data_IF_897569972395
#
_entry.id   IF_897569972395
#
_cell.length_a   1.000
_cell.length_b   1.000
_cell.length_c   1.000
_cell.angle_alpha   90.00
_cell.angle_beta   90.00
_cell.angle_gamma   90.00
#
_symmetry.space_group_name_H-M   'P 1'
#
loop_
_entity.id
_entity.type
_entity.pdbx_description
1 polymer ?
#
# COMPACT_ATOMS: atom_id res chain seq x y z
N UNK A 1 -64.02 -8.30 -46.32
CA UNK A 1 -65.13 -7.43 -46.41
C UNK A 1 -63.93 -6.22 -47.28
N UNK A 2 -63.91 -6.24 -48.42
CA UNK A 2 -64.11 -4.77 -49.09
C UNK A 2 -62.96 -3.41 -49.11
N UNK A 3 -61.81 -3.22 -49.78
CA UNK A 3 -61.68 -2.74 -50.56
C UNK A 3 -61.45 -1.05 -50.63
N UNK A 4 -60.13 -0.67 -51.28
CA UNK A 4 -59.43 -0.11 -52.42
C UNK A 4 -59.54 0.90 -52.09
N UNK A 5 -58.77 2.17 -52.61
CA UNK A 5 -58.11 1.95 -54.51
C UNK A 5 -57.05 3.30 -54.04
N UNK A 6 -56.15 3.54 -54.22
CA UNK A 6 -55.54 3.86 -56.11
C UNK A 6 -54.85 4.86 -56.30
N UNK A 7 -53.76 4.60 -57.04
CA UNK A 7 -53.22 5.88 -57.55
C UNK A 7 -53.10 7.08 -58.23
N UNK A 8 -52.33 7.68 -59.12
CA UNK A 8 -50.86 7.76 -59.52
C UNK A 8 -50.09 8.93 -59.43
N UNK A 9 -48.90 8.59 -59.61
CA UNK A 9 -47.85 9.27 -60.59
C UNK A 9 -48.07 10.76 -60.82
N UNK A 10 -47.25 11.87 -61.19
CA UNK A 10 -46.45 12.38 -62.04
C UNK A 10 -44.86 12.95 -61.77
N UNK A 11 -44.29 12.34 -62.76
CA UNK A 11 -42.74 12.31 -63.12
C UNK A 11 -42.65 13.90 -63.84
N UNK A 12 -41.96 14.68 -63.07
CA UNK A 12 -41.02 15.85 -63.43
C UNK A 12 -39.58 15.29 -63.87
N UNK A 13 -39.14 15.49 -64.78
CA UNK A 13 -38.03 15.44 -65.09
C UNK A 13 -37.20 16.81 -65.32
N UNK A 14 -36.73 17.38 -64.91
CA UNK A 14 -35.86 18.42 -64.67
C UNK A 14 -34.23 18.39 -65.04
N UNK A 15 -33.70 18.77 -66.07
CA UNK A 15 -32.15 18.40 -66.54
C UNK A 15 -31.17 19.03 -65.55
N UNK A 16 -30.35 18.35 -65.65
CA UNK A 16 -28.85 18.05 -64.51
C UNK A 16 -28.01 19.34 -65.59
N UNK A 17 -27.50 21.01 -65.73
CA UNK A 17 -26.83 22.05 -66.26
C UNK A 17 -25.26 21.56 -65.21
N UNK A 18 -24.57 20.64 -65.92
CA UNK A 18 -23.54 20.47 -65.08
C UNK A 18 -22.60 22.05 -65.46
N UNK A 19 -22.20 22.61 -64.15
CA UNK A 19 -21.64 23.90 -64.37
C UNK A 19 -20.09 23.70 -63.37
N UNK A 20 -18.74 23.35 -64.26
CA UNK A 20 -17.70 23.09 -63.90
C UNK A 20 -17.43 24.26 -63.04
N UNK A 21 -16.84 24.81 -61.74
CA UNK A 21 -16.10 25.86 -61.31
C UNK A 21 -15.05 24.63 -61.20
N UNK A 22 -13.88 25.52 -61.59
CA UNK A 22 -12.61 25.33 -61.08
C UNK A 22 -12.07 25.98 -60.27
N UNK A 23 -12.43 25.72 -59.00
CA UNK A 23 -11.53 26.35 -57.89
C UNK A 23 -10.23 26.09 -57.57
N UNK A 24 -9.20 27.05 -58.06
CA UNK A 24 -8.04 27.02 -58.08
C UNK A 24 -7.42 27.12 -56.47
N UNK A 25 -7.85 25.97 -55.48
CA UNK A 25 -7.00 26.09 -54.41
C UNK A 25 -5.69 26.19 -54.02
N UNK A 26 -5.52 27.61 -53.91
CA UNK A 26 -4.12 28.48 -53.33
C UNK A 26 -3.61 27.60 -51.89
N UNK A 27 -2.44 26.91 -52.68
CA UNK A 27 -1.95 26.56 -51.15
C UNK A 27 -1.64 27.41 -50.49
N UNK A 28 -1.85 27.86 -49.03
CA UNK A 28 -1.43 28.61 -47.98
C UNK A 28 -0.53 27.85 -47.44
N UNK A 29 0.47 28.46 -47.41
CA UNK A 29 1.70 28.15 -46.35
C UNK A 29 0.95 28.09 -45.19
N UNK A 30 1.04 27.20 -44.17
CA UNK A 30 0.81 27.50 -42.60
C UNK A 30 2.01 28.49 -42.38
N UNK A 31 1.99 29.44 -41.12
CA UNK A 31 2.80 29.71 -40.71
C UNK A 31 3.75 29.44 -40.10
N UNK A 32 5.14 29.16 -40.17
CA UNK A 32 6.18 28.81 -39.66
C UNK A 32 5.93 29.22 -38.11
N UNK A 33 5.81 27.91 -37.11
CA UNK A 33 6.58 28.37 -35.27
C UNK A 33 5.41 29.41 -34.97
N UNK A 34 4.37 28.79 -34.37
CA UNK A 34 3.70 28.93 -32.92
C UNK A 34 4.71 28.49 -32.14
N UNK A 35 5.58 29.21 -30.80
CA UNK A 35 6.19 28.82 -30.08
C UNK A 35 5.76 28.07 -29.50
N UNK A 36 6.05 26.28 -29.18
CA UNK A 36 6.08 25.15 -28.37
C UNK A 36 5.93 26.05 -27.10
N UNK A 37 5.08 25.57 -26.49
CA UNK A 37 4.74 26.38 -24.71
C UNK A 37 6.02 25.58 -24.41
N UNK A 38 6.16 26.58 -23.32
CA UNK A 38 7.17 25.86 -22.34
C UNK A 38 6.85 24.79 -21.58
N UNK A 39 8.03 23.54 -21.64
CA UNK A 39 7.35 22.03 -20.82
C UNK A 39 6.97 22.82 -19.58
N UNK A 40 5.72 21.62 -19.09
CA UNK A 40 5.21 22.17 -17.87
C UNK A 40 6.51 21.79 -16.75
N UNK A 41 5.92 22.59 -15.67
CA UNK A 41 6.68 22.36 -14.48
C UNK A 41 6.71 21.17 -14.51
N UNK A 42 8.04 20.32 -13.53
CA UNK A 42 7.68 18.85 -13.04
C UNK A 42 6.63 18.66 -12.01
N UNK A 43 5.74 17.76 -12.46
CA UNK A 43 5.13 17.43 -11.15
C UNK A 43 5.56 17.14 -10.03
N UNK A 44 5.27 17.16 -8.54
CA UNK A 44 6.67 16.67 -7.38
C UNK A 44 6.28 15.38 -7.89
N UNK A 45 7.63 14.69 -7.44
CA UNK A 45 7.17 13.52 -7.45
C UNK A 45 6.27 13.05 -6.48
N UNK A 46 5.32 11.89 -6.41
CA UNK A 46 4.04 11.56 -5.60
C UNK A 46 5.24 10.75 -4.78
N UNK A 47 4.54 11.07 -3.26
CA UNK A 47 5.55 10.62 -2.16
C UNK A 47 4.08 9.34 -1.71
N UNK A 48 4.77 8.21 -0.96
CA UNK A 48 3.84 7.46 -0.01
C UNK A 48 4.26 7.75 1.03
N UNK A 49 3.36 7.62 2.03
CA UNK A 49 3.64 7.43 3.52
C UNK A 49 3.12 6.35 4.12
N UNK A 50 3.42 5.70 4.80
CA UNK A 50 3.16 4.00 5.67
C UNK A 50 3.26 4.44 7.10
N UNK A 51 2.45 4.06 7.34
CA UNK A 51 2.27 3.47 9.47
C UNK A 51 2.57 2.36 9.73
N UNK A 52 3.27 1.33 9.93
CA UNK A 52 3.13 0.12 10.70
C UNK A 52 2.90 0.20 11.89
N UNK A 53 1.91 -0.43 12.51
CA UNK A 53 1.39 0.15 13.80
C UNK A 53 1.00 -1.23 14.82
N UNK A 54 1.47 -2.11 15.80
CA UNK A 54 1.06 -3.02 16.67
C UNK A 54 -0.11 -2.63 17.41
N UNK A 55 -1.42 -2.34 17.08
CA UNK A 55 -2.82 -2.42 17.95
C UNK A 55 -2.15 -2.98 19.58
N UNK A 56 -1.51 -4.49 19.73
CA UNK A 56 -1.98 -4.87 20.88
C UNK A 56 -3.17 -5.35 21.77
N UNK A 57 -3.86 -5.48 20.59
CA UNK A 57 -5.55 -5.47 21.10
C UNK A 57 -6.17 -4.19 22.34
N UNK A 58 -7.04 -5.06 23.09
CA UNK A 58 -7.39 -4.73 23.79
C UNK A 58 -6.53 -3.96 25.15
N UNK A 59 -5.13 -4.73 25.18
CA UNK A 59 -4.30 -4.12 26.34
C UNK A 59 -3.84 -3.22 26.57
N UNK A 60 -3.92 -1.97 27.70
CA UNK A 60 -2.85 -0.95 28.14
C UNK A 60 -4.18 0.20 27.81
N UNK A 61 -5.61 -0.31 28.06
CA UNK A 61 -6.08 1.24 28.51
C UNK A 61 -6.47 1.27 26.90
N UNK A 62 -7.50 0.37 26.15
CA UNK A 62 -7.86 0.66 24.53
C UNK A 62 -8.56 1.45 24.72
N UNK A 63 -9.72 2.16 25.50
CA UNK A 63 -10.27 3.26 25.41
C UNK A 63 -9.59 4.86 25.58
N UNK A 64 -8.41 4.94 26.25
CA UNK A 64 -7.77 6.26 26.20
C UNK A 64 -6.59 6.24 25.02
N UNK A 65 -6.01 5.02 24.89
CA UNK A 65 -5.12 4.43 23.69
C UNK A 65 -5.82 5.08 22.31
N UNK A 66 -7.15 4.52 22.25
CA UNK A 66 -7.60 5.04 20.47
C UNK A 66 -7.20 6.39 20.42
N UNK A 67 -8.02 7.42 21.47
CA UNK A 67 -8.32 8.86 21.19
C UNK A 67 -6.90 8.99 20.86
N UNK A 68 -6.14 8.98 21.81
CA UNK A 68 -4.35 9.47 21.38
C UNK A 68 -3.87 9.19 20.00
N UNK A 69 -4.31 8.00 19.64
CA UNK A 69 -3.58 7.32 18.31
C UNK A 69 -4.67 7.94 16.89
N UNK A 70 -6.14 8.55 17.65
CA UNK A 70 -6.91 9.23 16.08
C UNK A 70 -6.10 10.51 16.42
N UNK A 71 -5.73 11.50 17.40
CA UNK A 71 -5.08 12.35 17.56
C UNK A 71 -4.29 12.92 16.91
N UNK A 72 -2.97 11.56 16.74
CA UNK A 72 -1.50 11.39 16.00
C UNK A 72 -2.07 11.41 14.44
N UNK A 73 -2.31 10.60 14.15
CA UNK A 73 -2.46 10.02 13.10
C UNK A 73 -3.57 11.25 11.73
N UNK A 74 -4.47 11.56 12.71
CA UNK A 74 -5.15 13.01 12.15
C UNK A 74 -3.55 14.37 11.69
N UNK A 75 -3.26 14.33 12.80
CA UNK A 75 -2.18 15.27 12.47
C UNK A 75 -1.08 14.63 11.29
N UNK A 76 -1.17 13.47 11.26
CA UNK A 76 0.07 13.13 10.05
C UNK A 76 -0.36 12.80 9.09
N UNK A 77 -1.90 12.54 9.23
CA UNK A 77 -2.13 11.96 7.80
C UNK A 77 -1.61 10.96 6.53
N UNK A 78 -1.10 9.63 7.52
CA UNK A 78 -0.62 8.98 6.34
C UNK A 78 -1.46 8.42 5.26
N UNK A 79 -0.57 7.76 4.37
CA UNK A 79 -1.74 7.70 2.79
C UNK A 79 -1.88 6.26 3.40
N UNK A 80 -1.33 5.33 4.15
CA UNK A 80 -1.56 3.83 4.73
C UNK A 80 -1.27 3.70 5.95
N UNK A 81 -2.14 3.09 6.43
CA UNK A 81 -1.79 2.25 8.03
C UNK A 81 -1.94 0.96 8.19
N UNK A 82 -1.15 0.20 8.10
CA UNK A 82 -0.91 -1.57 8.45
C UNK A 82 -1.18 -1.23 10.27
N UNK A 83 -2.24 -2.12 10.75
CA UNK A 83 -2.46 -2.65 11.90
C UNK A 83 -2.76 -3.86 12.31
N UNK A 84 -1.51 -4.03 13.06
CA UNK A 84 -1.17 -5.68 13.53
C UNK A 84 -2.60 -6.18 14.75
N UNK A 85 -2.55 -7.02 15.03
CA UNK A 85 -3.46 -7.26 16.39
C UNK A 85 -4.46 -6.62 16.70
N UNK A 86 -5.18 -6.54 16.00
CA UNK A 86 -6.51 -5.92 15.75
C UNK A 86 -8.03 -6.78 16.46
N UNK A 87 -8.07 -6.55 17.56
CA UNK A 87 -9.28 -7.31 18.47
C UNK A 87 -11.29 -6.83 17.69
N UNK A 88 -11.90 -7.56 17.71
CA UNK A 88 -13.41 -7.32 17.92
C UNK A 88 -13.37 -8.53 18.62
N UNK A 89 -14.65 -8.46 19.43
CA UNK A 89 -15.59 -9.07 20.49
C UNK A 89 -17.08 -8.93 20.40
N UNK A 90 -18.09 -9.16 21.10
CA UNK A 90 -19.39 -9.19 21.10
C UNK A 90 -19.67 -7.83 21.94
N UNK A 91 -18.63 -7.01 22.57
CA UNK A 91 -18.83 -5.91 23.52
C UNK A 91 -17.52 -4.92 22.90
N UNK A 92 -16.78 -5.24 22.00
CA UNK A 92 -15.78 -4.39 21.78
C UNK A 92 -15.98 -4.47 19.91
N UNK A 93 -16.32 -3.21 19.18
CA UNK A 93 -16.44 -3.45 18.09
C UNK A 93 -15.23 -3.32 17.22
N UNK A 94 -15.16 -4.03 16.22
CA UNK A 94 -13.72 -4.02 15.27
C UNK A 94 -12.50 -2.76 15.68
N UNK A 95 -11.41 -2.47 16.09
CA UNK A 95 -10.06 -1.68 16.25
C UNK A 95 -9.99 -1.05 15.50
N UNK A 96 -10.02 -1.52 14.16
CA UNK A 96 -9.62 -0.99 13.05
C UNK A 96 -10.48 -0.43 12.24
N UNK A 97 -12.21 -0.64 11.91
CA UNK A 97 -13.12 0.07 11.52
C UNK A 97 -13.15 1.11 12.34
N UNK A 98 -13.33 0.87 13.13
CA UNK A 98 -13.64 1.96 14.44
C UNK A 98 -13.08 3.22 13.98
N UNK A 99 -10.99 3.03 14.30
CA UNK A 99 -10.08 3.85 13.97
C UNK A 99 -10.42 4.30 12.24
N UNK A 100 -10.69 3.85 11.20
CA UNK A 100 -11.32 4.12 10.07
C UNK A 100 -12.50 5.27 9.87
N UNK A 101 -13.07 4.85 10.61
CA UNK A 101 -14.41 5.83 10.80
C UNK A 101 -14.12 7.27 11.64
N UNK A 102 -12.92 7.40 12.27
CA UNK A 102 -12.53 8.40 12.93
C UNK A 102 -11.40 9.11 12.40
N UNK A 103 -11.08 8.58 11.03
CA UNK A 103 -10.05 9.16 10.22
C UNK A 103 -10.65 9.47 8.57
N UNK A 104 -11.76 8.87 8.01
CA UNK A 104 -12.59 8.93 7.10
C UNK A 104 -11.49 7.95 5.80
N UNK A 105 -11.20 6.95 6.55
CA UNK A 105 -10.04 6.04 5.63
C UNK A 105 -10.94 4.73 5.73
N UNK A 106 -10.89 4.24 4.05
CA UNK A 106 -10.94 2.64 4.33
C UNK A 106 -10.09 2.17 4.62
N UNK A 107 -11.06 0.43 5.30
CA UNK A 107 -11.18 -0.85 5.94
C UNK A 107 -10.64 -1.72 5.37
N UNK A 108 -9.56 -2.24 5.27
CA UNK A 108 -9.61 -4.13 5.15
C UNK A 108 -8.78 -4.51 5.81
N UNK A 109 -10.31 -5.12 6.68
CA UNK A 109 -9.65 -6.37 7.92
C UNK A 109 -9.51 -7.61 7.32
N UNK A 110 -8.74 -8.11 7.74
CA UNK A 110 -8.58 -9.96 7.60
C UNK A 110 -7.98 -10.81 8.84
N UNK A 111 -8.78 -11.59 8.82
CA UNK A 111 -8.45 -12.43 9.73
C UNK A 111 -8.68 -14.30 9.27
N UNK A 112 -8.15 -14.93 10.63
CA UNK A 112 -8.10 -16.48 10.26
C UNK A 112 -9.64 -16.71 11.15
N UNK A 113 -10.33 -16.01 11.55
CA UNK A 113 -11.59 -16.57 12.19
C UNK A 113 -12.47 -16.15 11.11
N UNK A 114 -13.14 -17.19 10.94
CA UNK A 114 -14.58 -16.82 10.03
C UNK A 114 -15.06 -15.66 10.24
N UNK A 115 -16.26 -14.52 9.42
CA UNK A 115 -17.09 -13.62 9.47
C UNK A 115 -18.09 -13.70 11.21
N UNK A 116 -18.46 -14.77 11.09
CA UNK A 116 -19.87 -15.46 11.97
C UNK A 116 -19.56 -15.97 13.28
N UNK A 117 -17.63 -15.82 13.64
CA UNK A 117 -17.47 -15.32 14.87
C UNK A 117 -17.57 -13.92 15.36
N UNK A 118 -18.05 -14.01 16.98
CA UNK A 118 -18.06 -13.04 17.55
C UNK A 118 -16.61 -12.24 17.77
N UNK A 119 -15.98 -13.23 18.00
CA UNK A 119 -14.32 -12.72 18.43
C UNK A 119 -13.70 -13.08 17.27
N UNK A 120 -13.27 -12.26 16.94
CA UNK A 120 -11.93 -11.90 15.55
C UNK A 120 -10.34 -11.48 16.32
N UNK A 121 -9.49 -11.86 15.60
CA UNK A 121 -8.34 -11.06 15.70
C UNK A 121 -7.67 -11.32 14.57
N UNK A 122 -6.89 -10.15 14.12
CA UNK A 122 -6.34 -10.35 12.51
C UNK A 122 -5.30 -9.06 12.57
N UNK A 123 -5.19 -8.61 11.31
CA UNK A 123 -4.99 -7.51 10.98
C UNK A 123 -5.67 -6.67 10.00
N UNK A 124 -5.48 -5.60 9.97
CA UNK A 124 -5.72 -4.54 9.02
C UNK A 124 -4.89 -3.40 8.10
N UNK A 125 -5.69 -3.13 6.88
CA UNK A 125 -4.90 -1.76 5.85
C UNK A 125 -5.84 -1.05 6.12
N UNK A 126 -6.10 0.50 6.53
CA UNK A 126 -6.48 1.79 6.55
C UNK A 126 -6.00 2.50 5.39
N UNK A 127 -6.21 3.30 4.42
CA UNK A 127 -5.88 4.05 3.46
C UNK A 127 -7.13 5.18 3.11
N UNK A 128 -6.51 5.62 2.58
CA UNK A 128 -7.51 7.28 2.52
C UNK A 128 -6.75 7.18 0.53
N UNK A 129 -6.35 6.44 0.28
CA UNK A 129 -6.13 6.48 -1.02
C UNK A 129 -7.17 5.66 -1.87
N UNK A 130 -7.74 5.56 -3.24
CA UNK A 130 -8.69 4.91 -3.97
C UNK A 130 -8.07 3.47 -3.55
N UNK A 131 -9.40 2.61 -3.54
CA UNK A 131 -8.10 1.11 -3.29
C UNK A 131 -9.28 0.49 -5.19
N UNK A 132 -8.33 0.56 -5.55
CA UNK A 132 -8.27 -0.75 -7.10
C UNK A 132 -8.68 -2.19 -6.48
N UNK A 133 -8.16 -3.01 -5.87
CA UNK A 133 -7.81 -4.21 -5.21
C UNK A 133 -7.84 -4.66 -4.37
N UNK A 134 -8.05 -5.25 -3.42
CA UNK A 134 -8.30 -6.31 -2.38
C UNK A 134 -8.27 -8.02 -2.13
N UNK A 135 -7.03 -8.27 -1.82
CA UNK A 135 -7.05 -9.34 -1.59
C UNK A 135 -6.49 -10.07 0.05
N UNK A 136 -6.65 -11.48 -0.03
CA UNK A 136 -6.26 -11.69 1.46
C UNK A 136 -5.70 -13.63 1.44
N UNK A 137 -4.84 -13.98 1.73
CA UNK A 137 -4.69 -15.38 2.52
C UNK A 137 -3.76 -15.85 3.38
N UNK A 138 -3.83 -17.27 3.88
CA UNK A 138 -3.82 -17.69 5.16
C UNK A 138 -1.98 -18.33 4.90
N UNK A 139 -1.24 -18.32 6.06
CA UNK A 139 0.01 -18.31 6.06
C UNK A 139 0.10 -19.58 6.65
N UNK A 140 1.35 -20.73 6.20
CA UNK A 140 1.54 -21.82 6.96
C UNK A 140 2.33 -21.54 7.96
N UNK A 141 2.45 -22.53 9.43
CA UNK A 141 1.60 -23.36 9.41
C UNK A 141 0.07 -22.75 9.88
N UNK A 142 -1.14 -23.03 9.61
CA UNK A 142 -2.15 -22.72 9.91
C UNK A 142 -2.47 -22.54 10.97
N UNK A 143 -2.07 -23.64 12.11
CA UNK A 143 -2.11 -23.22 13.27
C UNK A 143 -2.00 -21.94 14.09
N UNK A 144 -1.07 -21.26 13.56
CA UNK A 144 -0.33 -20.17 13.92
C UNK A 144 -1.57 -18.83 13.44
N UNK A 145 -2.34 -19.08 12.86
CA UNK A 145 -3.44 -18.21 12.53
C UNK A 145 -3.30 -16.80 11.69
N UNK A 146 -1.94 -17.08 11.53
CA UNK A 146 -1.33 -15.73 10.80
C UNK A 146 -1.88 -15.96 8.96
N UNK A 147 -2.12 -13.99 8.80
CA UNK A 147 -2.84 -13.80 7.30
C UNK A 147 -1.91 -12.82 6.78
N UNK A 148 -1.91 -12.56 5.73
CA UNK A 148 -1.71 -12.10 4.89
C UNK A 148 -2.81 -10.96 3.98
N UNK A 149 -2.71 -9.83 4.12
CA UNK A 149 -3.32 -9.05 2.97
C UNK A 149 -2.93 -8.21 2.26
N UNK A 150 -3.34 -7.61 0.79
CA UNK A 150 -2.95 -7.35 0.03
C UNK A 150 -4.24 -5.54 -0.12
N UNK A 151 -3.75 -4.70 -0.65
CA UNK A 151 -4.56 -3.42 -1.17
C UNK A 151 -4.07 -2.59 -1.68
N UNK A 152 -4.29 -2.74 -3.31
CA UNK A 152 -3.94 -2.17 -4.68
C UNK A 152 -4.26 -1.17 -4.57
N UNK A 153 -3.84 0.71 -4.38
CA UNK A 153 -4.12 1.64 -4.54
C UNK A 153 -3.81 2.38 -5.63
N UNK A 154 -4.76 2.98 -6.02
CA UNK A 154 -4.22 4.50 -7.10
C UNK A 154 -3.36 5.74 -5.78
N UNK A 155 -2.09 5.76 -6.39
CA UNK A 155 -1.24 6.53 -6.25
C UNK A 155 -0.87 7.60 -7.24
N UNK A 156 -1.90 8.14 -7.28
CA UNK A 156 -2.36 9.69 -8.30
C UNK A 156 -1.88 9.36 -9.76
N UNK A 157 -2.62 8.35 -10.32
CA UNK A 157 -2.69 7.61 -11.36
C UNK A 157 -1.87 6.07 -11.60
N UNK A 158 -0.82 6.32 -10.52
CA UNK A 158 -0.16 4.88 -10.47
C UNK A 158 -0.42 3.75 -9.36
N UNK A 159 -0.87 2.75 -9.99
CA UNK A 159 -0.89 1.81 -8.69
C UNK A 159 0.21 0.70 -8.04
N UNK A 160 -0.03 1.08 -6.90
CA UNK A 160 0.61 0.38 -5.76
C UNK A 160 0.62 -0.64 -5.13
N UNK A 161 0.96 -2.05 -5.21
CA UNK A 161 0.38 -3.02 -3.95
C UNK A 161 0.77 -2.38 -2.44
N UNK A 162 0.18 -2.66 -1.40
CA UNK A 162 0.08 -2.38 -0.15
C UNK A 162 -0.01 -3.79 0.44
N UNK A 163 0.94 -4.30 0.73
CA UNK A 163 0.63 -5.81 1.48
C UNK A 163 0.97 -5.60 2.79
N UNK A 164 0.14 -6.29 3.72
CA UNK A 164 0.25 -6.28 5.10
C UNK A 164 0.16 -7.46 6.04
N UNK A 165 1.18 -8.10 6.70
CA UNK A 165 1.13 -9.04 7.45
C UNK A 165 1.33 -8.76 9.00
N UNK A 166 1.13 -10.17 10.00
CA UNK A 166 1.64 -10.22 10.78
C UNK A 166 2.13 -11.43 11.37
N UNK A 167 3.56 -12.26 10.96
CA UNK A 167 4.27 -13.08 11.45
C UNK A 167 4.27 -13.62 12.69
N UNK A 168 4.60 -14.65 12.82
CA UNK A 168 4.76 -16.09 14.00
C UNK A 168 5.35 -14.64 14.95
N UNK A 169 4.96 -14.60 16.01
CA UNK A 169 5.60 -13.72 17.43
C UNK A 169 6.59 -14.31 18.29
N UNK A 170 6.25 -15.35 18.69
CA UNK A 170 7.47 -16.09 19.88
C UNK A 170 8.99 -16.09 19.13
N UNK A 171 9.32 -16.17 20.63
CA UNK A 171 10.88 -15.59 20.51
C UNK A 171 11.84 -17.39 19.58
N UNK A 172 11.12 -18.23 19.87
CA UNK A 172 11.95 -19.27 19.21
C UNK A 172 11.06 -19.92 18.24
N UNK A 173 10.44 -19.31 17.37
CA UNK A 173 9.57 -18.92 16.04
C UNK A 173 9.97 -18.78 14.74
N UNK A 174 11.53 -18.75 14.73
CA UNK A 174 12.10 -18.86 13.40
C UNK A 174 11.95 -19.77 12.38
N UNK A 175 12.03 -20.88 12.99
CA UNK A 175 11.17 -21.74 11.72
C UNK A 175 10.07 -21.28 11.48
N UNK A 176 9.04 -21.28 12.04
CA UNK A 176 7.21 -20.92 11.61
C UNK A 176 7.62 -19.40 10.96
N UNK A 177 8.38 -18.75 11.02
CA UNK A 177 8.48 -17.03 10.72
C UNK A 177 9.15 -17.46 9.15
N UNK A 178 9.90 -18.47 9.30
CA UNK A 178 10.80 -18.89 7.84
C UNK A 178 9.25 -19.43 6.28
N UNK A 179 9.16 -20.33 7.02
CA UNK A 179 7.95 -20.83 6.68
C UNK A 179 6.44 -20.06 6.10
N UNK A 180 6.41 -18.85 6.82
CA UNK A 180 5.18 -17.60 6.61
C UNK A 180 5.76 -17.00 5.57
N UNK A 181 7.54 -16.57 6.01
CA UNK A 181 8.01 -15.83 4.66
C UNK A 181 7.90 -16.33 3.22
N UNK A 182 8.42 -17.34 3.71
CA UNK A 182 7.99 -17.91 1.88
C UNK A 182 7.19 -18.15 1.20
N UNK A 183 5.91 -18.56 1.77
CA UNK A 183 4.43 -18.58 1.52
C UNK A 183 4.13 -17.02 0.90
N UNK A 184 4.65 -15.55 1.72
CA UNK A 184 4.26 -14.74 1.84
C UNK A 184 4.65 -14.19 0.68
N UNK A 185 5.73 -14.82 -0.01
CA UNK A 185 7.23 -14.48 -0.85
C UNK A 185 6.41 -14.97 -2.34
N UNK A 186 6.15 -16.50 -2.13
CA UNK A 186 5.37 -17.12 -3.45
C UNK A 186 4.01 -16.62 -3.31
N UNK A 187 3.21 -16.14 -2.62
CA UNK A 187 1.99 -15.04 -2.89
C UNK A 187 1.95 -13.73 -3.33
N UNK A 188 3.12 -12.74 -2.95
CA UNK A 188 3.25 -11.62 -3.37
C UNK A 188 3.74 -11.76 -4.93
N UNK A 189 4.67 -12.97 -5.41
CA UNK A 189 5.03 -13.33 -6.66
C UNK A 189 3.58 -13.26 -7.66
N UNK A 190 2.30 -13.91 -7.13
CA UNK A 190 1.39 -14.56 -7.97
C UNK A 190 0.64 -13.34 -7.96
N UNK A 191 0.23 -12.01 -7.28
CA UNK A 191 -0.88 -11.35 -6.89
C UNK A 191 0.12 -9.94 -7.39
N UNK A 192 0.83 -9.64 -7.65
CA UNK A 192 2.08 -8.67 -7.61
C UNK A 192 1.70 -7.69 -9.54
N UNK A 193 1.48 -8.90 -10.27
CA UNK A 193 1.20 -8.46 -11.46
C UNK A 193 2.07 -7.57 -11.72
N UNK A 194 3.32 -7.10 -11.42
CA UNK A 194 4.44 -6.08 -11.84
C UNK A 194 4.10 -4.75 -11.24
N UNK A 195 2.93 -4.72 -10.31
CA UNK A 195 2.91 -3.21 -9.70
C UNK A 195 3.97 -2.97 -8.74
N UNK A 196 4.53 -1.91 -8.21
CA UNK A 196 5.62 -1.60 -7.36
C UNK A 196 4.48 -1.90 -6.10
N UNK A 197 5.52 -2.82 -5.14
CA UNK A 197 4.67 -3.53 -3.98
C UNK A 197 5.73 -3.16 -2.55
N UNK A 198 5.08 -2.78 -1.15
CA UNK A 198 5.57 -2.18 -0.35
C UNK A 198 5.20 -3.71 0.80
N UNK A 199 5.83 -3.74 1.57
CA UNK A 199 5.27 -5.29 2.82
C UNK A 199 5.50 -4.28 3.91
N UNK A 200 4.35 -3.86 4.36
CA UNK A 200 4.29 -3.61 5.77
C UNK A 200 3.55 -4.57 7.25
N UNK A 201 4.35 -3.92 8.63
CA UNK A 201 3.73 -5.54 9.57
C UNK A 201 4.87 -5.63 10.40
N UNK A 202 4.14 -6.66 11.51
CA UNK A 202 4.84 -7.65 12.31
C UNK A 202 5.72 -8.44 11.82
N UNK A 203 7.21 -8.39 11.92
CA UNK A 203 7.89 -9.58 11.74
C UNK A 203 8.83 -10.58 12.77
N UNK A 204 8.66 -9.63 13.74
CA UNK A 204 9.53 -10.16 14.71
C UNK A 204 10.90 -11.20 14.98
N UNK A 205 11.41 -10.53 13.84
CA UNK A 205 12.58 -10.84 13.40
C UNK A 205 13.36 -9.61 13.00
N UNK A 206 14.95 -9.41 13.20
CA UNK A 206 15.38 -8.46 12.23
C UNK A 206 15.51 -9.00 10.84
N UNK A 207 15.49 -7.71 10.09
CA UNK A 207 15.26 -7.01 8.93
C UNK A 207 16.33 -8.17 8.26
N UNK A 208 17.27 -8.51 8.86
CA UNK A 208 18.83 -9.24 8.06
C UNK A 208 18.74 -10.73 8.71
N UNK A 209 17.46 -11.39 9.60
CA UNK A 209 17.91 -12.26 10.01
C UNK A 209 17.18 -13.17 9.13
N UNK A 210 18.24 -14.85 9.13
CA UNK A 210 18.10 -15.72 8.25
C UNK A 210 16.63 -16.45 7.91
N UNK A 211 15.47 -16.00 9.24
CA UNK A 211 14.46 -16.41 8.65
C UNK A 211 13.50 -15.52 7.56
N UNK A 212 14.08 -13.86 7.60
CA UNK A 212 13.41 -13.31 6.42
C UNK A 212 14.30 -13.15 5.40
N UNK A 213 15.10 -14.31 5.27
CA UNK A 213 16.21 -14.23 3.83
C UNK A 213 15.00 -13.76 2.41
N UNK A 214 13.98 -14.80 2.19
CA UNK A 214 12.79 -14.71 1.15
C UNK A 214 12.97 -13.85 0.95
N UNK A 215 12.80 -12.07 1.72
CA UNK A 215 11.75 -11.34 1.64
C UNK A 215 13.09 -10.24 1.53
N UNK A 216 14.38 -10.66 2.17
CA UNK A 216 15.78 -9.47 1.77
C UNK A 216 16.09 -10.03 0.21
N UNK A 217 15.59 -10.70 -0.71
CA UNK A 217 16.45 -10.80 -1.62
C UNK A 217 15.85 -9.67 -2.60
N UNK A 218 14.55 -9.37 -2.28
CA UNK A 218 13.38 -8.49 -3.51
C UNK A 218 13.87 -6.86 -2.46
N UNK A 219 13.29 -6.98 -1.40
CA UNK A 219 12.92 -5.97 -0.18
C UNK A 219 14.04 -5.37 0.40
N UNK A 220 14.11 -4.17 0.58
CA UNK A 220 14.27 -3.01 1.51
C UNK A 220 13.78 -2.75 2.63
N UNK A 221 14.59 -2.89 3.58
CA UNK A 221 14.17 -2.54 5.09
C UNK A 221 14.12 -0.92 5.08
N UNK A 222 13.27 -0.17 4.93
CA UNK A 222 12.83 1.34 5.39
C UNK A 222 14.02 1.81 6.62
N UNK A 223 13.91 1.22 7.80
CA UNK A 223 14.64 1.12 8.86
C UNK A 223 15.97 1.16 9.00
N UNK A 224 16.54 0.57 8.36
CA UNK A 224 17.93 0.19 7.99
C UNK A 224 18.84 1.02 7.67
N UNK A 225 18.20 2.51 7.32
CA UNK A 225 19.68 3.81 6.96
C UNK A 225 19.26 4.39 8.11
N UNK A 226 17.62 4.29 8.81
CA UNK A 226 18.29 5.06 10.64
C UNK A 226 19.05 4.66 11.42
N UNK A 227 19.40 3.23 11.54
CA UNK A 227 20.23 2.64 12.19
C UNK A 227 21.89 3.11 11.84
N UNK A 228 22.14 3.21 10.83
CA UNK A 228 23.59 3.81 10.26
C UNK A 228 23.88 5.48 10.96
N UNK A 229 22.63 5.97 11.06
CA UNK A 229 23.08 7.65 11.46
C UNK A 229 23.19 7.97 12.79
N UNK A 230 23.80 6.29 14.14
CA UNK A 230 24.05 6.68 15.30
C UNK A 230 23.05 7.45 16.31
N UNK A 231 22.13 7.45 15.79
CA UNK A 231 21.47 8.23 17.23
C UNK A 231 20.42 7.48 17.91
N UNK A 232 20.69 6.08 17.79
CA UNK A 232 19.62 5.02 18.72
C UNK A 232 20.63 4.07 19.73
N UNK A 233 21.35 4.61 20.80
CA UNK A 233 21.91 4.47 21.49
C UNK A 233 20.48 4.31 22.93
N UNK A 234 19.99 3.29 23.78
CA UNK A 234 18.95 3.23 24.26
C UNK A 234 20.31 4.62 25.86
N UNK A 235 19.96 5.40 25.62
CA UNK A 235 19.57 6.70 26.73
C UNK A 235 19.62 5.96 28.55
N UNK A 236 18.41 5.02 28.62
CA UNK A 236 17.86 4.84 30.17
C UNK A 236 17.91 3.43 30.57
N UNK A 237 19.13 2.78 30.50
CA UNK A 237 19.39 1.92 31.59
C UNK A 237 18.49 0.18 31.05
N UNK A 238 17.71 0.54 30.06
CA UNK A 238 16.66 -0.73 29.66
C UNK A 238 17.92 -1.58 28.64
N UNK A 239 17.83 -3.24 29.15
CA UNK A 239 18.61 -4.78 28.38
C UNK A 239 18.61 -4.34 27.47
N UNK A 240 19.55 -4.03 26.27
CA UNK A 240 19.69 -4.08 24.90
C UNK A 240 19.18 -5.26 24.38
N UNK A 241 18.97 -6.07 24.90
CA UNK A 241 18.42 -7.19 24.34
C UNK A 241 17.19 -7.22 24.04
N UNK A 242 15.78 -6.71 25.57
CA UNK A 242 15.07 -6.35 25.35
C UNK A 242 14.27 -4.88 24.20
N UNK A 243 15.00 -4.36 24.17
CA UNK A 243 14.77 -2.92 23.52
C UNK A 243 15.07 -3.68 21.73
N UNK A 244 16.21 -4.42 21.37
CA UNK A 244 16.21 -4.40 20.20
C UNK A 244 15.24 -5.09 19.41
N UNK A 245 14.79 -6.47 20.59
CA UNK A 245 13.36 -7.26 20.15
C UNK A 245 11.96 -6.52 19.94
N UNK A 246 12.52 -5.41 20.83
CA UNK A 246 11.02 -4.65 20.77
C UNK A 246 10.96 -3.30 19.45
N UNK A 247 12.20 -3.05 18.70
CA UNK A 247 12.52 -1.98 18.17
C UNK A 247 12.82 -2.86 16.54
N UNK A 248 12.65 -4.43 16.64
CA UNK A 248 12.70 -5.01 15.17
C UNK A 248 11.53 -5.89 14.65
N UNK A 249 10.21 -5.37 15.86
CA UNK A 249 9.22 -6.54 15.44
C UNK A 249 8.44 -5.91 14.43
N UNK A 250 8.72 -4.19 14.25
CA UNK A 250 7.58 -3.76 12.95
C UNK A 250 8.49 -3.48 11.85
N UNK A 251 8.38 -3.66 10.43
CA UNK A 251 8.93 -3.42 9.68
C UNK A 251 7.82 -2.49 8.40
N UNK A 252 8.45 -1.74 7.61
CA UNK A 252 8.00 -1.28 6.36
C UNK A 252 9.07 -1.92 5.34
N UNK A 253 8.80 -2.77 4.86
CA UNK A 253 9.78 -3.22 3.70
C UNK A 253 9.17 -2.64 1.80
N UNK A 254 10.23 -2.30 1.05
CA UNK A 254 9.60 -1.56 -0.25
C UNK A 254 10.44 -2.60 -1.07
N UNK A 255 10.24 -2.60 -2.54
CA UNK A 255 11.29 -3.30 -3.56
C UNK A 255 11.93 -1.94 -4.21
N UNK A 256 13.12 -2.60 -3.86
CA UNK A 256 14.55 -1.54 -3.74
C UNK A 256 14.98 -1.06 -5.37
N UNK A 257 13.99 -1.70 -6.08
CA UNK A 257 14.48 -0.99 -7.53
C UNK A 257 12.62 -0.15 -8.00
N UNK A 258 12.30 -0.30 -7.53
CA UNK A 258 10.32 0.40 -7.28
C UNK A 258 10.49 1.70 -6.41
N UNK A 259 11.18 1.98 -5.80
CA UNK A 259 11.45 2.62 -4.29
C UNK A 259 12.18 3.38 -3.58
N UNK A 260 12.52 4.96 -3.39
CA UNK A 260 13.22 5.52 -2.96
C UNK A 260 12.91 5.12 -1.25
N UNK A 261 13.65 4.91 -0.39
CA UNK A 261 13.10 5.82 1.16
C UNK A 261 13.50 7.14 1.42
N UNK A 262 12.51 8.21 1.71
CA UNK A 262 12.89 9.65 2.20
C UNK A 262 13.02 10.11 3.41
N UNK A 263 12.41 9.53 4.57
CA UNK A 263 12.69 9.50 5.68
C UNK A 263 11.69 8.26 6.55
N UNK A 264 12.14 7.49 7.52
CA UNK A 264 11.42 6.58 8.40
C UNK A 264 11.90 7.23 9.87
N UNK A 265 10.45 7.36 10.80
CA UNK A 265 10.60 7.56 11.97
C UNK A 265 9.63 7.14 13.10
N UNK A 266 9.92 6.64 14.35
CA UNK A 266 9.20 6.20 15.42
C UNK A 266 8.05 6.95 15.64
N UNK A 267 6.88 6.18 15.47
CA UNK A 267 5.31 6.84 15.90
C UNK A 267 5.31 6.93 17.49
N UNK A 268 5.11 8.23 17.80
CA UNK A 268 4.76 8.04 19.72
C UNK A 268 6.35 7.91 20.02
N UNK A 269 7.11 8.89 20.37
CA UNK A 269 8.17 9.02 21.03
C UNK A 269 7.38 8.53 22.75
N UNK A 270 8.32 7.66 23.32
CA UNK A 270 7.57 6.95 25.02
C UNK A 270 7.48 8.58 25.34
N UNK A 271 6.31 8.48 25.93
CA UNK A 271 6.05 9.43 27.06
C UNK A 271 6.85 9.45 28.43
N UNK A 272 7.33 10.43 28.93
CA UNK A 272 8.98 10.34 30.60
C UNK A 272 7.70 9.67 31.46
N UNK A 273 8.01 8.86 31.81
CA UNK A 273 6.53 8.02 33.01
C UNK A 273 5.72 7.00 32.89
N UNK A 274 5.77 7.32 31.44
CA UNK A 274 4.66 5.81 31.38
C UNK A 274 4.65 4.50 31.70
N UNK A 275 4.01 4.04 32.18
CA UNK A 275 4.33 2.72 32.32
C UNK A 275 5.29 2.12 30.90
N UNK A 276 5.81 0.65 30.73
CA UNK A 276 6.32 0.06 29.84
C UNK A 276 4.94 -0.60 29.01
N UNK A 277 5.10 -0.30 28.07
CA UNK A 277 3.96 -0.96 27.20
C UNK A 277 2.36 0.01 26.64
N UNK A 278 2.75 1.27 27.47
CA UNK A 278 1.62 2.37 27.34
C UNK A 278 1.54 3.16 26.14
N UNK A 279 2.76 3.19 25.80
CA UNK A 279 2.30 3.72 24.52
C UNK A 279 2.85 3.20 22.74
N UNK A 280 1.77 3.14 21.79
CA UNK A 280 2.23 2.56 20.65
C UNK A 280 3.11 2.38 19.85
N UNK A 281 3.83 1.12 19.60
CA UNK A 281 5.26 1.77 18.91
C UNK A 281 4.75 1.27 17.36
N UNK A 282 4.58 2.26 16.75
CA UNK A 282 4.45 2.56 15.29
C UNK A 282 5.93 3.00 14.57
N UNK A 283 6.19 2.63 13.34
CA UNK A 283 7.29 3.26 12.23
C UNK A 283 6.09 3.88 11.14
N UNK A 284 6.76 5.50 10.93
CA UNK A 284 5.88 5.73 9.72
C UNK A 284 7.47 5.93 8.63
N UNK A 285 6.90 5.95 7.82
CA UNK A 285 8.07 5.72 6.41
C UNK A 285 7.58 6.51 5.41
N UNK A 286 8.22 7.40 4.84
CA UNK A 286 7.69 8.00 3.40
C UNK A 286 8.43 7.84 2.09
N UNK A 287 8.02 7.13 1.37
CA UNK A 287 8.65 6.37 -0.09
C UNK A 287 8.08 7.58 -1.25
N UNK A 288 9.24 7.03 -1.76
CA UNK A 288 9.16 8.06 -3.31
C UNK A 288 9.15 6.54 -4.34
N UNK A 289 7.86 6.84 -5.06
CA UNK A 289 7.99 5.59 -6.55
C UNK A 289 9.18 5.86 -7.41
N UNK A 290 10.04 5.21 -7.97
CA UNK A 290 10.66 5.36 -9.23
C UNK A 290 10.41 5.15 -10.27
N UNK A 291 10.01 6.12 -11.02
CA UNK A 291 9.90 5.88 -12.83
C UNK A 291 10.26 4.99 -12.82
N UNK A 292 8.99 3.81 -13.24
CA UNK A 292 9.31 2.47 -14.53
C UNK A 292 10.75 3.15 -15.30
N UNK A 293 11.82 2.08 -15.20
CA UNK A 293 13.02 2.30 -16.19
C UNK A 293 12.50 2.17 -17.41
N UNK A 294 13.33 3.42 -18.33
CA UNK A 294 12.51 2.57 -19.79
C UNK A 294 12.70 1.63 -20.10
N UNK A 295 11.81 0.84 -21.09
CA UNK A 295 11.79 -0.95 -21.70
C UNK A 295 12.90 -0.89 -22.47
N UNK A 296 13.88 0.13 -22.89
CA UNK A 296 14.91 0.09 -23.69
C UNK A 296 16.51 -0.44 -22.42
N UNK A 297 16.06 -0.27 -21.41
CA UNK A 297 17.16 -0.29 -20.10
C UNK A 297 17.38 -1.68 -20.17
N UNK A 298 16.75 -2.35 -20.81
CA UNK A 298 16.79 -4.24 -20.69
C UNK A 298 18.36 -4.53 -21.00
N UNK A 299 19.47 -5.18 -20.32
CA UNK A 299 20.32 -5.72 -20.97
C UNK A 299 19.94 -6.51 -21.79
N UNK A 300 20.81 -6.61 -22.95
CA UNK A 300 20.71 -7.92 -24.24
C UNK A 300 20.34 -9.01 -23.70
N UNK A 301 19.44 -9.49 -24.03
CA UNK A 301 19.39 -10.98 -23.64
C UNK A 301 20.64 -11.97 -24.42
N UNK A 302 21.17 -13.08 -23.82
CA UNK A 302 22.37 -13.75 -24.33
C UNK A 302 22.03 -14.14 -25.52
N UNK A 303 22.47 -13.98 -26.40
CA UNK A 303 22.26 -14.74 -27.79
C UNK A 303 22.37 -16.31 -27.93
N UNK A 304 21.96 -17.12 -28.00
CA UNK A 304 22.15 -18.76 -27.75
C UNK A 304 23.29 -18.58 -28.86
#
# INVERSE_FOLDING_TARGET
MTRTSGTPRRRHRLGWLLLALVTHAGAQALPAGLPMPPPAPPVPAATLSVVSLNLEQDRNDWPARRVRLVDALQRLQPDAIALQEVLQTSELPNQAQWLAAQLGYHCHFISADPPSRPQRRGNALLTRLPVLEEAETLLHPFEDYSVAGLVRVDLHGQPVNLYFTRLHAERDGGASRREQADDLMAWIDATAEGVPSLLAGGFYAAADAPELAPLAARFGDSDARLRGAGNDTPRNGLDPHLFALAAQADHVFFERDRFRPLRSARLLPRTPGAARGADPRGLLVALQPLDPLPADAAPPLPVP
#
